data_IF_848195383674
#
_entry.id   IF_848195383674
#
_cell.length_a   1.000
_cell.length_b   1.000
_cell.length_c   1.000
_cell.angle_alpha   90.00
_cell.angle_beta   90.00
_cell.angle_gamma   90.00
#
_symmetry.space_group_name_H-M   'P 1'
#
loop_
_entity.id
_entity.type
_entity.pdbx_description
1 polymer ?
#
# COMPACT_ATOMS: atom_id res chain seq x y z
N UNK A 1 -13.93 -10.76 -36.34
CA UNK A 1 -14.55 -9.94 -35.25
C UNK A 1 -14.69 -10.24 -33.79
N UNK A 2 -13.67 -9.67 -33.06
CA UNK A 2 -13.06 -10.92 -31.85
C UNK A 2 -13.04 -9.70 -30.89
N UNK A 3 -13.90 -10.33 -30.32
CA UNK A 3 -14.34 -9.13 -28.80
C UNK A 3 -13.35 -9.08 -27.82
N UNK A 4 -12.82 -8.29 -27.87
CA UNK A 4 -11.60 -7.88 -26.47
C UNK A 4 -12.80 -8.40 -25.29
N UNK A 5 -11.93 -9.29 -24.16
CA UNK A 5 -12.38 -9.20 -23.35
C UNK A 5 -11.40 -8.37 -22.10
N UNK A 6 -12.02 -7.32 -21.61
CA UNK A 6 -10.77 -7.04 -20.00
C UNK A 6 -10.94 -7.69 -18.98
N UNK A 7 -8.96 -7.73 -18.90
CA UNK A 7 -8.42 -8.06 -17.91
C UNK A 7 -8.82 -7.94 -16.54
N UNK A 8 -9.79 -8.77 -15.55
CA UNK A 8 -10.46 -8.22 -14.55
C UNK A 8 -9.90 -8.87 -13.48
N UNK A 9 -8.61 -8.01 -13.26
CA UNK A 9 -7.49 -7.88 -12.13
C UNK A 9 -7.60 -7.08 -10.81
N UNK A 10 -8.35 -5.81 -11.31
CA UNK A 10 -8.42 -4.92 -10.13
C UNK A 10 -9.59 -4.58 -8.81
N UNK A 11 -10.41 -6.08 -9.30
CA UNK A 11 -11.94 -5.97 -8.74
C UNK A 11 -11.76 -6.69 -7.54
N UNK A 12 -10.88 -7.19 -7.07
CA UNK A 12 -10.94 -7.57 -5.66
C UNK A 12 -9.83 -6.85 -4.51
N UNK A 13 -9.34 -6.36 -4.53
CA UNK A 13 -8.85 -5.23 -3.69
C UNK A 13 -9.37 -4.24 -3.60
N UNK A 14 -10.16 -3.54 -4.70
CA UNK A 14 -10.98 -2.32 -4.24
C UNK A 14 -12.45 -2.99 -3.31
N UNK A 15 -12.78 -4.68 -3.50
CA UNK A 15 -13.83 -5.19 -2.99
C UNK A 15 -13.47 -5.33 -1.68
N UNK A 16 -12.62 -5.72 -1.25
CA UNK A 16 -11.83 -5.98 0.46
C UNK A 16 -11.51 -4.48 0.88
N UNK A 17 -11.07 -3.77 0.56
CA UNK A 17 -11.01 -2.51 1.19
C UNK A 17 -12.45 -1.59 1.55
N UNK A 18 -13.42 -1.59 0.60
CA UNK A 18 -14.77 -1.12 0.37
C UNK A 18 -15.19 -1.94 1.79
N UNK A 19 -15.45 -3.81 1.33
CA UNK A 19 -16.12 -4.29 2.68
C UNK A 19 -15.37 -3.95 4.14
N UNK A 20 -14.06 -3.31 4.25
CA UNK A 20 -13.49 -3.60 5.29
C UNK A 20 -14.04 -2.22 5.89
N UNK A 21 -14.18 -1.28 4.64
CA UNK A 21 -14.93 -0.03 5.17
C UNK A 21 -15.99 0.20 5.40
N UNK A 22 -16.78 -0.34 5.06
CA UNK A 22 -18.22 -0.59 5.50
C UNK A 22 -18.36 -1.18 6.54
N UNK A 23 -17.85 -2.82 7.02
CA UNK A 23 -17.70 -2.71 8.62
C UNK A 23 -17.67 -1.87 9.84
N UNK A 24 -16.36 -0.91 9.70
CA UNK A 24 -15.49 -0.65 10.71
C UNK A 24 -16.73 0.74 10.46
N UNK A 25 -17.63 1.24 9.14
CA UNK A 25 -18.23 2.37 9.44
C UNK A 25 -20.01 1.87 10.05
N UNK A 26 -20.18 0.49 10.23
CA UNK A 26 -21.30 -0.52 10.64
C UNK A 26 -21.40 -0.39 12.33
N UNK A 27 -19.64 -0.53 12.48
CA UNK A 27 -19.52 -0.83 13.91
C UNK A 27 -19.87 0.94 14.63
N UNK A 28 -19.15 1.82 13.70
CA UNK A 28 -19.50 3.60 14.27
C UNK A 28 -20.73 3.66 14.04
N UNK A 29 -21.53 2.85 13.72
CA UNK A 29 -23.03 3.75 13.47
C UNK A 29 -23.86 2.96 15.12
N UNK A 30 -23.31 1.41 15.24
CA UNK A 30 -23.77 1.14 15.90
C UNK A 30 -23.75 1.87 17.58
N UNK A 31 -22.59 2.51 17.92
CA UNK A 31 -21.72 3.47 19.10
C UNK A 31 -22.80 4.03 19.24
N UNK A 32 -24.18 5.23 17.86
CA UNK A 32 -24.47 6.29 18.34
C UNK A 32 -25.91 6.15 18.43
N UNK A 33 -26.38 4.62 19.17
CA UNK A 33 -28.06 4.27 19.47
C UNK A 33 -28.20 4.02 20.91
N UNK A 34 -27.08 3.72 21.44
CA UNK A 34 -27.15 4.43 23.07
C UNK A 34 -27.30 5.58 23.93
N UNK A 35 -26.61 6.44 23.17
CA UNK A 35 -26.53 7.96 23.77
C UNK A 35 -27.91 8.88 23.73
N UNK A 36 -28.93 8.27 24.28
CA UNK A 36 -30.15 9.35 24.77
C UNK A 36 -30.53 8.91 26.44
N UNK A 37 -29.77 9.65 27.02
CA UNK A 37 -30.14 10.02 28.38
C UNK A 37 -29.00 10.60 29.17
N UNK A 38 -29.78 11.95 29.47
CA UNK A 38 -29.10 12.54 30.50
C UNK A 38 -27.87 14.14 29.98
N UNK A 39 -28.41 14.95 30.03
CA UNK A 39 -27.37 16.09 30.22
C UNK A 39 -26.48 16.56 30.72
N UNK A 40 -25.26 15.25 31.16
CA UNK A 40 -24.18 15.74 31.52
C UNK A 40 -23.51 16.17 30.76
N UNK A 41 -22.70 17.18 30.68
CA UNK A 41 -21.42 17.35 29.48
C UNK A 41 -20.73 16.38 28.96
N UNK A 42 -21.06 15.55 28.14
CA UNK A 42 -20.65 13.96 27.22
C UNK A 42 -19.46 14.37 26.75
N UNK A 43 -18.11 14.55 27.84
CA UNK A 43 -16.99 14.07 27.67
C UNK A 43 -16.62 13.54 26.37
N UNK A 44 -15.74 13.64 25.72
CA UNK A 44 -15.45 12.46 24.35
C UNK A 44 -14.73 11.12 24.95
N UNK A 45 -15.43 10.28 24.48
CA UNK A 45 -15.18 8.88 25.02
C UNK A 45 -13.35 8.68 24.22
N UNK A 46 -12.94 8.27 25.10
CA UNK A 46 -11.38 7.96 24.53
C UNK A 46 -10.95 6.75 23.70
N UNK A 47 -12.22 6.01 24.16
CA UNK A 47 -12.17 4.98 22.76
C UNK A 47 -12.83 4.71 21.73
N UNK A 48 -13.87 6.05 21.30
CA UNK A 48 -14.59 6.80 20.62
C UNK A 48 -13.67 7.55 19.49
N UNK A 49 -12.88 8.24 19.93
CA UNK A 49 -11.96 8.97 19.76
C UNK A 49 -10.80 8.31 18.79
N UNK A 50 -10.07 7.24 19.32
CA UNK A 50 -9.34 5.67 18.89
C UNK A 50 -9.59 5.17 17.66
N UNK A 51 -10.89 5.06 17.87
CA UNK A 51 -11.88 4.52 15.98
C UNK A 51 -12.07 4.89 15.55
N UNK A 52 -12.60 6.10 15.31
CA UNK A 52 -12.48 7.44 14.72
C UNK A 52 -11.43 7.52 13.69
N UNK A 53 -10.12 7.55 14.49
CA UNK A 53 -8.66 7.94 14.06
C UNK A 53 -8.65 6.73 13.32
N UNK A 54 -8.90 5.44 13.27
CA UNK A 54 -8.64 4.74 12.65
C UNK A 54 -8.92 4.11 11.21
N UNK A 55 -10.63 5.12 11.28
CA UNK A 55 -11.05 4.94 9.65
C UNK A 55 -10.74 6.08 9.18
N UNK A 56 -10.47 7.39 9.59
CA UNK A 56 -9.74 8.54 9.14
C UNK A 56 -9.08 9.14 10.30
N UNK A 57 -7.81 9.56 9.78
CA UNK A 57 -6.79 9.74 10.34
C UNK A 57 -7.14 11.56 10.98
N UNK A 58 -6.84 11.81 11.98
CA UNK A 58 -7.09 12.86 12.67
C UNK A 58 -8.63 13.39 12.79
N UNK A 59 -9.89 12.29 12.56
CA UNK A 59 -11.60 12.55 13.00
C UNK A 59 -11.36 12.26 14.39
N UNK A 60 -10.50 11.74 15.29
CA UNK A 60 -10.59 11.14 16.48
C UNK A 60 -10.14 12.55 17.61
N UNK A 61 -9.47 13.44 16.61
CA UNK A 61 -8.63 14.43 17.61
C UNK A 61 -9.74 15.66 17.22
N UNK A 62 -10.61 15.73 16.34
CA UNK A 62 -11.63 16.24 15.92
C UNK A 62 -12.89 16.23 16.67
N UNK A 63 -13.03 15.13 16.69
CA UNK A 63 -14.29 14.73 18.24
C UNK A 63 -13.54 14.66 19.35
N UNK A 64 -12.17 14.63 20.20
CA UNK A 64 -12.08 14.87 21.43
C UNK A 64 -12.22 16.24 21.71
N UNK A 65 -11.61 17.27 20.94
CA UNK A 65 -11.40 18.80 20.87
C UNK A 65 -12.09 19.36 19.57
N UNK A 66 -13.07 20.11 19.37
CA UNK A 66 -13.07 20.57 18.10
C UNK A 66 -12.23 22.44 17.99
N UNK A 67 -11.96 22.72 19.23
CA UNK A 67 -11.14 23.81 18.90
C UNK A 67 -9.94 23.29 18.59
N UNK A 68 -9.36 22.43 19.14
CA UNK A 68 -7.54 22.23 19.24
C UNK A 68 -7.70 21.07 18.72
N UNK A 69 -7.54 21.05 16.95
CA UNK A 69 -7.96 20.09 16.13
C UNK A 69 -6.35 20.01 15.22
N UNK A 70 -5.59 20.55 15.86
CA UNK A 70 -4.66 20.70 14.83
C UNK A 70 -3.20 19.77 14.54
N UNK A 71 -3.31 18.91 15.92
CA UNK A 71 -2.60 17.81 15.90
C UNK A 71 -3.56 16.77 14.96
N UNK A 72 -4.64 16.50 14.63
CA UNK A 72 -5.58 15.78 13.49
C UNK A 72 -5.07 16.37 12.27
N UNK A 73 -4.82 17.45 12.05
CA UNK A 73 -4.84 18.06 10.97
C UNK A 73 -3.69 17.62 9.98
N UNK A 74 -2.56 17.35 11.21
CA UNK A 74 -1.22 16.43 10.35
C UNK A 74 -1.22 15.45 10.18
N UNK A 75 -1.96 14.58 10.54
CA UNK A 75 -2.85 13.54 10.64
C UNK A 75 -3.10 13.01 9.07
N UNK A 76 -4.40 13.85 9.13
CA UNK A 76 -4.96 13.69 8.24
C UNK A 76 -4.24 14.29 6.76
N UNK A 77 -3.67 15.36 6.88
CA UNK A 77 -2.84 15.69 5.44
C UNK A 77 -1.44 14.77 5.35
N UNK A 78 -0.89 14.26 6.06
CA UNK A 78 0.10 13.25 6.11
C UNK A 78 -1.15 11.61 5.31
N UNK A 79 -2.01 11.52 5.82
CA UNK A 79 -3.41 10.49 4.78
C UNK A 79 -3.22 10.54 3.37
N UNK A 80 -3.41 11.93 3.10
CA UNK A 80 -3.99 12.66 2.01
C UNK A 80 -2.71 12.69 1.11
N UNK A 81 -1.58 13.03 1.80
CA UNK A 81 -0.63 12.72 0.92
C UNK A 81 0.32 11.02 0.70
N UNK A 82 0.29 10.05 1.44
CA UNK A 82 -0.02 8.67 1.20
C UNK A 82 -0.67 8.46 0.63
N UNK A 83 -2.39 8.72 0.71
CA UNK A 83 -3.30 8.14 -0.83
C UNK A 83 -2.81 8.59 -2.43
N UNK A 84 -2.54 9.58 -2.18
CA UNK A 84 -1.95 10.22 -3.51
C UNK A 84 -0.52 9.76 -4.19
N UNK A 85 -0.06 9.69 -3.36
CA UNK A 85 1.27 9.00 -3.62
C UNK A 85 0.87 7.23 -4.18
N UNK A 86 0.36 6.24 -3.43
CA UNK A 86 -0.62 4.92 -3.52
C UNK A 86 -0.65 4.83 -5.21
N UNK A 87 -1.99 5.56 -5.43
CA UNK A 87 -2.36 6.11 -7.01
C UNK A 87 -1.67 6.67 -7.61
N UNK A 88 -0.94 7.95 -7.49
CA UNK A 88 -0.10 8.07 -8.32
C UNK A 88 1.47 6.98 -9.38
N UNK A 89 1.53 6.39 -8.10
CA UNK A 89 3.01 4.94 -8.41
C UNK A 89 2.12 3.92 -8.97
N UNK A 90 0.97 3.82 -8.56
CA UNK A 90 -0.28 2.97 -9.13
C UNK A 90 -0.39 3.19 -11.07
N UNK A 91 -0.86 4.46 -10.85
CA UNK A 91 -1.44 4.98 -12.31
C UNK A 91 0.10 4.49 -13.21
N UNK A 92 1.04 5.23 -12.47
CA UNK A 92 2.49 5.20 -13.28
C UNK A 92 2.58 3.63 -13.68
N UNK A 93 2.80 2.80 -13.24
CA UNK A 93 3.00 1.80 -13.07
C UNK A 93 2.22 1.11 -14.35
N UNK A 94 0.82 0.99 -14.26
CA UNK A 94 -0.45 1.04 -15.13
C UNK A 94 0.27 1.38 -16.46
N UNK A 95 0.77 2.92 -16.73
CA UNK A 95 0.93 3.23 -17.98
C UNK A 95 2.29 2.94 -18.75
N UNK A 96 3.42 2.89 -17.51
CA UNK A 96 4.89 2.30 -18.02
C UNK A 96 4.74 0.87 -18.45
N UNK A 97 3.73 0.07 -18.12
CA UNK A 97 3.16 -1.32 -17.93
C UNK A 97 2.53 -1.61 -20.03
N UNK A 98 1.71 -0.17 -20.12
CA UNK A 98 1.24 -0.63 -20.74
C UNK A 98 2.24 -0.46 -22.36
N UNK A 99 3.28 0.68 -22.22
CA UNK A 99 4.33 1.27 -22.87
C UNK A 99 5.21 0.06 -23.38
N UNK A 100 5.74 -0.69 -22.36
CA UNK A 100 6.90 -2.06 -22.32
C UNK A 100 5.85 -2.79 -23.50
N UNK A 101 4.95 -3.26 -23.18
CA UNK A 101 4.15 -4.05 -23.58
C UNK A 101 3.74 -3.60 -25.00
N UNK A 102 3.42 -2.94 -25.43
CA UNK A 102 3.42 -2.12 -26.87
C UNK A 102 5.08 -2.14 -27.63
N UNK A 103 5.61 -1.55 -27.07
CA UNK A 103 7.44 -1.82 -27.70
C UNK A 103 7.63 -3.22 -27.52
N UNK A 104 7.25 -4.20 -26.75
CA UNK A 104 7.86 -5.79 -27.12
C UNK A 104 6.73 -6.12 -28.34
N UNK A 105 5.58 -6.13 -28.21
CA UNK A 105 5.08 -6.29 -29.42
C UNK A 105 5.42 -5.76 -30.99
N UNK A 106 5.59 -4.77 -31.03
CA UNK A 106 6.06 -3.62 -31.83
C UNK A 106 7.58 -3.99 -32.21
N UNK A 107 8.46 -4.19 -31.44
CA UNK A 107 9.90 -4.23 -31.78
C UNK A 107 10.36 -5.95 -31.73
N UNK A 108 9.88 -6.68 -31.00
CA UNK A 108 10.35 -8.06 -31.09
C UNK A 108 9.33 -8.85 -31.59
N UNK A 109 7.62 -8.52 -31.67
CA UNK A 109 7.01 -9.52 -32.33
C UNK A 109 6.25 -10.17 -30.97
N UNK A 110 6.65 -10.20 -29.95
CA UNK A 110 6.24 -10.90 -28.67
C UNK A 110 4.68 -10.38 -27.99
N UNK A 111 3.52 -11.03 -27.92
CA UNK A 111 2.43 -10.79 -26.75
C UNK A 111 2.29 -11.20 -25.74
N UNK A 112 3.00 -10.11 -25.08
CA UNK A 112 3.13 -10.36 -23.74
C UNK A 112 1.87 -10.18 -22.76
N UNK A 113 0.44 -10.71 -23.23
CA UNK A 113 -0.99 -11.38 -22.71
C UNK A 113 -0.71 -12.66 -21.96
N UNK A 114 -0.74 -12.63 -21.16
CA UNK A 114 -1.39 -13.81 -20.15
C UNK A 114 0.27 -14.15 -19.87
N UNK A 115 1.43 -13.72 -19.82
CA UNK A 115 2.50 -14.41 -19.86
C UNK A 115 2.91 -14.58 -18.35
N UNK A 116 3.78 -15.14 -17.76
CA UNK A 116 4.56 -15.07 -16.74
C UNK A 116 5.91 -13.69 -16.57
N UNK A 117 5.72 -13.85 -15.07
CA UNK A 117 7.14 -12.76 -14.61
C UNK A 117 8.41 -13.48 -15.52
N UNK A 118 8.49 -14.30 -15.26
CA UNK A 118 9.82 -15.18 -15.56
C UNK A 118 9.85 -14.97 -17.29
N UNK A 119 8.93 -14.99 -17.76
CA UNK A 119 8.96 -14.18 -19.55
C UNK A 119 9.12 -13.10 -19.70
N UNK A 120 8.43 -12.55 -19.16
CA UNK A 120 8.67 -10.69 -19.15
C UNK A 120 10.17 -10.43 -18.37
N UNK A 121 11.03 -10.91 -17.59
CA UNK A 121 12.32 -10.75 -17.77
C UNK A 121 13.18 -11.57 -18.86
N UNK A 122 12.81 -12.63 -19.02
CA UNK A 122 13.56 -13.41 -20.20
C UNK A 122 13.53 -12.55 -21.37
N UNK A 123 12.42 -11.93 -21.82
CA UNK A 123 12.43 -10.98 -22.77
C UNK A 123 13.60 -10.03 -23.11
N UNK A 124 13.81 -9.20 -21.89
CA UNK A 124 14.72 -7.81 -21.88
C UNK A 124 16.01 -8.28 -21.45
N UNK A 125 16.47 -9.38 -21.23
CA UNK A 125 18.11 -10.18 -21.13
C UNK A 125 18.13 -10.97 -22.15
N UNK A 126 17.39 -11.24 -23.16
CA UNK A 126 17.83 -12.06 -24.67
C UNK A 126 17.54 -11.18 -25.73
N UNK A 127 18.20 -11.74 -26.80
CA UNK A 127 17.64 -11.23 -28.04
C UNK A 127 16.40 -11.76 -28.67
N UNK A 128 16.54 -13.01 -28.29
CA UNK A 128 15.64 -14.10 -29.07
C UNK A 128 14.90 -15.31 -27.84
N UNK A 129 14.38 -15.85 -28.37
CA UNK A 129 13.74 -16.91 -27.64
C UNK A 129 14.90 -18.07 -27.75
N UNK A 130 15.25 -18.31 -28.64
CA UNK A 130 16.53 -19.18 -28.70
C UNK A 130 17.85 -18.91 -27.83
N UNK A 131 18.23 -18.07 -27.86
CA UNK A 131 19.56 -17.67 -27.05
C UNK A 131 18.99 -17.88 -25.73
N UNK A 132 17.73 -17.59 -24.94
CA UNK A 132 17.12 -17.93 -24.15
C UNK A 132 17.47 -19.38 -23.77
N UNK A 133 17.09 -20.12 -24.21
CA UNK A 133 16.84 -21.70 -24.20
C UNK A 133 18.32 -22.25 -24.46
N UNK A 134 18.87 -21.47 -25.40
CA UNK A 134 20.46 -22.53 -25.34
C UNK A 134 20.95 -21.98 -23.91
N UNK A 135 21.18 -21.12 -23.32
CA UNK A 135 21.37 -20.30 -22.00
C UNK A 135 20.72 -21.32 -20.74
N UNK A 136 19.69 -21.22 -21.03
CA UNK A 136 19.27 -22.40 -19.85
C UNK A 136 19.60 -23.91 -19.81
N UNK A 137 19.71 -24.43 -21.59
CA UNK A 137 20.29 -25.80 -21.72
C UNK A 137 21.57 -25.54 -20.92
N UNK A 138 22.80 -24.58 -21.28
CA UNK A 138 24.37 -24.60 -20.88
C UNK A 138 24.21 -24.77 -19.15
N UNK A 139 23.05 -23.82 -18.91
CA UNK A 139 23.09 -23.92 -17.11
C UNK A 139 22.47 -24.92 -16.63
N UNK A 140 21.78 -26.23 -16.88
CA UNK A 140 21.33 -27.17 -16.84
C UNK A 140 19.96 -26.70 -15.88
N UNK A 141 19.54 -26.03 -16.60
CA UNK A 141 18.11 -25.37 -15.76
C UNK A 141 17.27 -25.79 -16.53
N UNK A 142 16.72 -27.21 -16.92
CA UNK A 142 16.02 -27.58 -17.57
C UNK A 142 14.11 -26.95 -17.70
N UNK A 143 14.12 -26.75 -16.59
CA UNK A 143 12.33 -26.45 -15.82
C UNK A 143 12.11 -24.65 -16.40
N UNK A 144 12.96 -24.27 -16.62
CA UNK A 144 13.02 -22.96 -17.18
C UNK A 144 13.17 -22.77 -18.81
N UNK A 145 12.69 -23.67 -19.42
CA UNK A 145 13.03 -23.27 -20.81
C UNK A 145 11.47 -23.26 -21.63
N UNK A 146 11.47 -22.08 -22.47
CA UNK A 146 10.67 -22.21 -23.05
C UNK A 146 9.82 -23.06 -24.49
N UNK A 147 8.75 -23.23 -24.47
CA UNK A 147 8.44 -24.03 -25.85
C UNK A 147 8.49 -23.11 -26.64
N UNK A 148 9.09 -24.00 -27.86
CA UNK A 148 9.11 -23.30 -29.54
C UNK A 148 7.70 -22.97 -29.61
N UNK A 149 7.11 -22.43 -29.25
CA UNK A 149 5.64 -22.02 -29.78
C UNK A 149 5.69 -20.64 -30.33
N UNK A 150 4.61 -20.31 -31.48
CA UNK A 150 4.62 -19.26 -32.04
C UNK A 150 4.34 -18.27 -30.73
N UNK A 151 3.57 -18.34 -29.90
CA UNK A 151 3.17 -17.78 -28.95
C UNK A 151 4.36 -17.27 -27.90
N UNK A 152 5.51 -18.63 -27.68
CA UNK A 152 6.43 -17.77 -27.23
C UNK A 152 7.33 -16.82 -27.95
N UNK A 153 7.19 -17.17 -28.97
CA UNK A 153 8.64 -16.49 -29.88
C UNK A 153 8.93 -14.93 -29.86
N UNK A 154 9.98 -14.22 -29.52
CA UNK A 154 10.66 -13.61 -29.68
C UNK A 154 12.03 -12.70 -30.32
N UNK A 155 11.78 -11.67 -31.15
CA UNK A 155 12.91 -11.40 -31.99
C UNK A 155 13.28 -9.73 -31.88
N UNK A 156 14.64 -9.36 -30.97
CA UNK A 156 14.42 -8.26 -30.86
C UNK A 156 14.78 -7.42 -31.95
N UNK A 157 14.36 -6.01 -32.54
CA UNK A 157 15.42 -5.59 -33.73
C UNK A 157 16.73 -4.93 -33.58
N UNK A 158 16.71 -4.16 -32.33
CA UNK A 158 18.45 -4.63 -32.18
C UNK A 158 18.55 -4.54 -30.03
N UNK A 159 19.35 -4.15 -29.50
CA UNK A 159 19.66 -4.31 -28.12
C UNK A 159 19.10 -2.87 -27.45
N UNK A 160 18.77 -1.93 -28.36
CA UNK A 160 18.68 -0.64 -28.02
C UNK A 160 17.14 -1.03 -27.60
N UNK A 161 16.03 -1.57 -28.36
CA UNK A 161 14.50 -1.53 -28.34
C UNK A 161 14.46 -2.62 -26.86
N UNK A 162 15.20 -3.95 -26.88
CA UNK A 162 15.32 -4.34 -25.69
C UNK A 162 15.72 -4.08 -24.02
N UNK A 163 16.57 -3.24 -24.63
CA UNK A 163 17.19 -2.19 -23.08
C UNK A 163 16.36 -1.23 -22.37
N UNK A 164 15.83 -0.57 -23.58
CA UNK A 164 14.20 0.48 -23.36
C UNK A 164 12.88 -0.69 -22.80
N UNK A 165 12.89 -1.83 -23.17
CA UNK A 165 11.94 -2.24 -22.14
C UNK A 165 12.23 -3.03 -21.08
N UNK A 166 13.45 -3.27 -21.38
CA UNK A 166 13.66 -3.88 -19.43
C UNK A 166 14.01 -2.55 -18.52
N UNK A 167 14.66 -1.15 -19.15
CA UNK A 167 14.85 0.00 -18.01
C UNK A 167 13.10 0.22 -17.77
N UNK A 168 12.36 0.16 -18.75
CA UNK A 168 10.84 0.43 -18.52
C UNK A 168 9.83 -0.61 -17.79
N UNK A 169 10.10 -1.86 -17.84
CA UNK A 169 9.84 -3.39 -17.02
C UNK A 169 10.50 -2.96 -15.53
N UNK A 170 11.41 -2.59 -15.30
CA UNK A 170 12.47 -2.77 -13.79
C UNK A 170 12.04 -0.77 -13.23
N UNK A 171 11.20 -0.20 -14.30
CA UNK A 171 10.63 1.72 -13.80
C UNK A 171 9.38 0.75 -12.86
N UNK A 172 8.32 -0.02 -13.66
CA UNK A 172 7.52 -0.80 -13.39
C UNK A 172 7.39 -1.53 -11.79
N UNK A 173 8.42 -2.48 -12.07
CA UNK A 173 8.47 -2.89 -10.84
C UNK A 173 8.85 -2.77 -9.83
N UNK A 174 9.72 -1.49 -9.75
CA UNK A 174 10.16 -0.55 -8.61
C UNK A 174 8.60 0.02 -8.28
N UNK A 175 8.30 0.61 -8.94
CA UNK A 175 6.71 1.79 -8.86
C UNK A 175 5.77 1.04 -7.60
N UNK A 176 5.37 -0.87 -8.19
CA UNK A 176 4.57 -1.70 -7.86
C UNK A 176 5.33 -1.90 -6.69
N UNK A 177 6.83 -2.37 -5.89
CA UNK A 177 7.37 -2.58 -4.50
C UNK A 177 7.50 -1.58 -3.67
N UNK A 178 6.86 -0.22 -4.77
CA UNK A 178 6.94 0.77 -3.31
C UNK A 178 5.51 0.82 -2.27
N UNK A 179 4.16 0.26 -3.14
CA UNK A 179 3.24 0.05 -2.94
C UNK A 179 2.68 -0.28 -1.44
N UNK A 180 3.35 -1.53 -1.28
CA UNK A 180 3.34 -2.58 0.20
C UNK A 180 3.64 -0.85 1.35
N UNK A 181 4.67 -0.72 1.20
CA UNK A 181 5.27 0.55 2.25
C UNK A 181 4.80 1.56 2.43
N UNK A 182 3.83 2.00 0.80
CA UNK A 182 2.77 3.10 1.36
C UNK A 182 1.81 2.61 2.21
N UNK A 183 0.60 1.29 1.80
CA UNK A 183 -0.17 0.51 2.75
C UNK A 183 0.58 0.77 4.37
N UNK A 184 1.50 0.15 4.94
CA UNK A 184 1.85 0.42 6.08
C UNK A 184 2.21 1.68 6.93
N UNK A 185 3.02 2.56 6.08
CA UNK A 185 2.63 3.66 6.01
C UNK A 185 1.23 4.44 6.89
N UNK A 186 0.79 4.19 5.93
CA UNK A 186 -1.20 4.67 6.52
C UNK A 186 -1.12 3.47 7.38
N UNK A 187 -1.21 2.16 8.16
CA UNK A 187 -1.35 2.10 9.28
C UNK A 187 -0.70 2.26 9.93
N UNK A 188 0.39 2.76 10.03
CA UNK A 188 1.30 3.63 11.08
C UNK A 188 0.35 4.63 11.40
N UNK A 189 0.34 5.44 10.23
CA UNK A 189 -0.60 6.80 10.71
C UNK A 189 -2.01 6.75 10.88
N UNK A 190 -2.52 5.77 10.50
CA UNK A 190 -3.68 5.54 11.78
C UNK A 190 -3.67 4.98 13.01
N UNK A 191 -3.02 4.55 13.18
CA UNK A 191 -2.74 4.11 14.57
C UNK A 191 -1.99 5.06 15.78
N UNK A 192 -0.96 5.39 15.26
CA UNK A 192 -0.53 7.18 15.40
C UNK A 192 -1.70 7.71 15.75
N UNK A 193 -2.53 8.31 14.85
CA UNK A 193 -3.66 9.17 14.78
C UNK A 193 -4.48 8.92 16.33
N UNK A 194 -5.02 7.86 15.78
CA UNK A 194 -5.65 6.78 16.90
C UNK A 194 -5.24 6.79 18.59
N UNK A 195 -3.53 6.74 18.93
CA UNK A 195 -3.18 6.55 20.01
C UNK A 195 -3.27 8.20 20.55
N UNK A 196 -2.94 9.14 20.04
CA UNK A 196 -2.86 10.61 19.80
C UNK A 196 -4.25 10.88 20.44
N UNK A 197 -5.15 10.68 19.55
CA UNK A 197 -7.07 11.12 19.97
C UNK A 197 -7.68 10.37 20.87
N UNK A 198 -7.07 9.22 21.49
CA UNK A 198 -6.95 8.79 22.78
C UNK A 198 -6.69 9.35 23.53
N UNK A 199 -5.26 9.65 23.80
CA UNK A 199 -4.96 10.29 24.72
C UNK A 199 -5.47 11.73 25.34
N UNK A 200 -5.79 12.76 24.04
CA UNK A 200 -6.45 14.27 23.89
C UNK A 200 -7.55 13.94 24.50
N UNK A 201 -8.40 12.94 24.38
CA UNK A 201 -10.02 12.49 24.86
C UNK A 201 -9.91 12.48 25.97
N UNK A 202 -8.76 11.64 26.67
CA UNK A 202 -8.38 11.30 27.77
C UNK A 202 -8.00 11.86 28.87
N UNK A 203 -6.77 13.24 28.53
CA UNK A 203 -6.66 14.12 29.12
C UNK A 203 -7.56 15.50 29.25
N UNK A 204 -8.72 14.89 28.98
CA UNK A 204 -10.26 15.75 29.37
C UNK A 204 -10.96 15.15 29.99
N UNK A 205 -10.41 13.89 31.00
CA UNK A 205 -11.16 13.54 32.07
C UNK A 205 -10.02 13.56 33.25
N UNK A 206 -10.16 14.13 34.09
CA UNK A 206 -9.03 14.28 35.37
C UNK A 206 -8.36 13.50 35.93
N UNK A 207 -8.15 12.10 35.62
CA UNK A 207 -7.14 11.10 36.04
C UNK A 207 -6.29 10.52 35.01
N UNK A 208 -5.18 11.27 34.61
CA UNK A 208 -4.60 10.90 33.24
C UNK A 208 -3.43 9.95 34.04
N UNK A 209 -2.90 8.98 33.17
CA UNK A 209 -1.60 8.32 33.26
C UNK A 209 -0.73 8.87 32.66
N UNK A 210 0.63 9.54 33.39
CA UNK A 210 1.38 9.95 31.94
C UNK A 210 2.14 8.83 31.97
N UNK A 211 2.46 8.79 30.20
CA UNK A 211 3.19 8.33 29.31
C UNK A 211 4.78 9.02 29.61
N UNK A 212 5.48 8.00 29.78
CA UNK A 212 7.47 8.26 29.39
C UNK A 212 7.52 7.41 28.43
N UNK A 213 8.09 7.84 27.72
CA UNK A 213 9.51 7.08 26.93
C UNK A 213 10.64 7.46 27.26
N UNK A 214 11.62 6.49 27.71
CA UNK A 214 12.68 6.78 27.78
C UNK A 214 14.00 6.08 27.11
N UNK A 215 14.82 6.67 26.84
CA UNK A 215 15.58 5.73 25.74
C UNK A 215 16.74 5.46 27.29
N UNK A 216 16.57 3.76 26.88
CA UNK A 216 17.99 3.09 27.92
C UNK A 216 18.56 2.56 27.21
N UNK A 217 19.61 2.56 27.74
CA UNK A 217 21.66 1.99 27.12
C UNK A 217 21.69 1.66 28.11
N UNK A 218 21.46 -0.10 28.23
CA UNK A 218 22.12 -0.97 29.50
C UNK A 218 22.55 -1.76 29.09
N UNK A 219 24.16 -2.03 29.22
CA UNK A 219 24.90 -2.88 28.54
C UNK A 219 25.49 -2.62 26.91
N UNK A 220 25.38 -1.51 26.86
CA UNK A 220 25.99 -1.26 25.38
C UNK A 220 24.58 -1.05 24.14
N UNK A 221 23.66 -2.27 24.56
CA UNK A 221 22.29 -2.11 23.69
C UNK A 221 21.06 -0.49 23.82
N UNK A 222 21.02 -0.62 22.72
CA UNK A 222 19.94 0.66 22.76
C UNK A 222 18.54 -0.35 22.80
N UNK A 223 18.30 0.73 23.99
CA UNK A 223 16.48 0.08 24.16
C UNK A 223 15.64 1.23 24.62
N UNK A 224 14.20 0.79 24.48
CA UNK A 224 13.47 2.58 24.45
C UNK A 224 12.44 1.53 25.21
N UNK A 225 12.39 2.54 26.53
CA UNK A 225 11.49 2.21 27.96
C UNK A 225 10.02 3.04 27.71
N UNK A 226 8.98 2.09 27.22
CA UNK A 226 7.74 2.97 27.64
C UNK A 226 7.53 3.02 28.75
N UNK A 227 6.84 3.71 29.53
CA UNK A 227 6.20 3.70 31.42
C UNK A 227 5.08 4.22 31.68
N UNK A 228 3.75 3.87 31.92
CA UNK A 228 2.58 4.15 32.10
C UNK A 228 2.86 4.34 33.73
N UNK A 229 2.51 5.66 34.22
CA UNK A 229 2.12 5.61 35.67
C UNK A 229 0.80 6.49 35.82
N UNK A 230 -0.16 5.36 36.52
CA UNK A 230 -1.56 5.87 36.69
C UNK A 230 -1.45 6.06 37.91
N UNK A 231 -2.22 7.56 38.37
CA UNK A 231 -2.66 7.86 39.58
C UNK A 231 -4.41 7.40 39.89
N UNK A 232 -4.39 6.93 40.80
CA UNK A 232 -5.20 6.19 41.59
C UNK A 232 -5.63 7.20 42.59
#
# INVERSE_FOLDING_TARGET
>A
MNTFKPIQTKSSAFIIWGSVFIILFSVLLLENAEAQTDQEEDLPSPRGAFLRSLVMPGWGHHYADNDNWNRGKYHLAGEVVLVLSYFGLDARADYLENDFRTLALSRSGADLSNKSRNFLIAIGNYDDLSSYNDAQLRSRNWNNIFPETPENQWNWENSDFRNQYRDTRERVDKSRSQLPTLIALMVVNRLGSGISAFVQARDRWENVPEARFSYLNEFGEPGITASLRFNF
#
